data_IF_926669503681
#
_entry.id   IF_926669503681
#
_cell.length_a   1.000
_cell.length_b   1.000
_cell.length_c   1.000
_cell.angle_alpha   90.00
_cell.angle_beta   90.00
_cell.angle_gamma   90.00
#
_symmetry.space_group_name_H-M   'P 1'
#
loop_
_entity.id
_entity.type
_entity.pdbx_description
1 polymer ?
#
# COMPACT_ATOMS: atom_id res chain seq x y z
N UNK A 1 -10.40 16.28 -10.76
CA UNK A 1 -10.60 15.65 -9.58
C UNK A 1 -9.44 15.29 -8.66
N UNK A 2 -8.93 15.93 -7.48
CA UNK A 2 -8.07 16.07 -6.53
C UNK A 2 -8.36 15.30 -5.68
N UNK A 3 -7.45 13.57 -5.58
CA UNK A 3 -7.47 12.86 -4.69
C UNK A 3 -6.18 13.66 -3.50
N UNK A 4 -7.14 14.17 -2.95
CA UNK A 4 -6.09 14.89 -1.61
C UNK A 4 -5.92 13.42 -0.62
N UNK A 5 -4.90 12.95 -0.72
CA UNK A 5 -4.12 11.95 0.62
C UNK A 5 -4.66 12.62 1.79
N UNK A 6 -5.57 12.87 2.44
CA UNK A 6 -5.59 13.22 3.71
C UNK A 6 -5.32 12.01 4.40
N UNK A 7 -4.27 11.55 5.00
CA UNK A 7 -3.92 10.74 5.85
C UNK A 7 -4.85 11.63 6.89
N UNK A 8 -5.84 11.08 7.79
CA UNK A 8 -6.71 10.90 8.23
C UNK A 8 -5.42 10.66 9.74
N UNK A 9 -5.36 12.05 9.94
CA UNK A 9 -5.30 12.49 11.83
C UNK A 9 -5.88 11.73 12.90
N UNK A 10 -5.90 10.72 12.75
CA UNK A 10 -6.86 9.70 13.59
C UNK A 10 -5.94 8.21 14.17
N UNK A 11 -6.11 8.31 15.53
CA UNK A 11 -5.87 6.86 15.84
C UNK A 11 -6.29 5.72 14.94
N UNK A 12 -5.50 4.81 14.21
CA UNK A 12 -5.57 3.44 13.61
C UNK A 12 -5.57 2.48 14.71
N UNK A 13 -5.83 1.96 14.65
CA UNK A 13 -6.10 0.46 15.69
C UNK A 13 -6.40 -0.86 14.43
N UNK A 14 -5.26 -1.41 14.47
CA UNK A 14 -5.19 -2.99 13.74
C UNK A 14 -5.92 -3.59 14.95
N UNK A 15 -7.13 -4.68 14.46
CA UNK A 15 -7.92 -5.34 15.04
C UNK A 15 -7.37 -7.04 15.00
N UNK A 16 -7.22 -7.24 13.58
CA UNK A 16 -6.86 -8.36 12.80
C UNK A 16 -6.09 -8.18 11.80
N UNK A 17 -5.12 -9.24 11.32
CA UNK A 17 -4.21 -9.33 10.85
C UNK A 17 -3.88 -10.67 10.21
N UNK A 18 -4.00 -11.16 9.18
CA UNK A 18 -3.81 -12.49 8.80
C UNK A 18 -2.91 -12.56 7.09
N UNK A 19 -2.46 -13.53 7.06
CA UNK A 19 -1.85 -13.84 5.42
C UNK A 19 -1.85 -15.12 5.06
N UNK A 20 -1.34 -15.46 4.13
CA UNK A 20 -0.83 -16.62 3.86
C UNK A 20 0.12 -16.24 2.51
N UNK A 21 1.27 -17.30 2.28
CA UNK A 21 2.67 -17.09 1.81
C UNK A 21 2.77 -18.30 1.21
N UNK A 22 2.65 -17.93 -0.16
CA UNK A 22 2.93 -19.00 -0.93
C UNK A 22 5.02 -18.94 -1.46
N UNK A 23 5.83 -19.66 -1.23
CA UNK A 23 6.91 -19.34 -1.28
C UNK A 23 7.54 -21.26 -1.92
N UNK A 24 8.26 -20.31 -2.75
CA UNK A 24 8.77 -21.37 -3.36
C UNK A 24 9.97 -22.61 -3.08
N UNK A 25 10.07 -23.71 -3.11
CA UNK A 25 10.62 -24.32 -1.77
C UNK A 25 12.09 -24.98 -1.91
N UNK A 26 12.45 -24.46 -3.73
CA UNK A 26 13.92 -24.41 -4.69
C UNK A 26 14.70 -23.47 -3.96
N UNK A 27 13.69 -22.27 -4.49
CA UNK A 27 14.59 -20.64 -4.36
C UNK A 27 14.57 -20.25 -3.30
N UNK A 28 13.50 -20.93 -2.52
CA UNK A 28 12.73 -19.58 -1.32
C UNK A 28 12.19 -18.08 -1.80
N UNK A 29 11.70 -17.86 -3.12
CA UNK A 29 11.17 -17.02 -3.81
C UNK A 29 9.45 -16.96 -3.24
N UNK A 30 8.95 -15.71 -2.56
CA UNK A 30 7.85 -15.75 -2.20
C UNK A 30 7.21 -15.22 -3.83
N UNK A 31 6.49 -16.33 -3.84
CA UNK A 31 5.42 -16.20 -5.32
C UNK A 31 4.13 -15.40 -5.30
N UNK A 32 3.67 -15.60 -4.71
CA UNK A 32 2.38 -15.03 -4.24
C UNK A 32 2.21 -15.10 -2.25
N UNK A 33 1.42 -13.90 -2.31
CA UNK A 33 0.87 -13.26 -0.76
C UNK A 33 -0.69 -13.17 -1.02
N UNK A 34 -1.59 -13.38 -0.14
CA UNK A 34 -2.71 -13.22 0.43
C UNK A 34 -2.70 -12.80 1.92
N UNK A 35 -3.20 -11.20 2.00
CA UNK A 35 -3.90 -11.02 3.53
C UNK A 35 -4.78 -10.15 3.34
N UNK A 36 -5.03 -10.12 4.82
CA UNK A 36 -6.59 -9.87 5.40
C UNK A 36 -6.51 -9.01 6.13
N UNK A 37 -7.13 -7.57 6.50
CA UNK A 37 -6.84 -6.78 7.47
C UNK A 37 -7.61 -5.88 7.95
N UNK A 38 -8.36 -6.07 9.01
CA UNK A 38 -9.38 -5.34 9.45
C UNK A 38 -8.62 -4.15 10.51
N UNK A 39 -9.15 -3.07 10.15
CA UNK A 39 -8.82 -1.82 10.92
C UNK A 39 -9.93 -1.07 11.17
N UNK A 40 -9.60 0.19 12.66
CA UNK A 40 -10.35 0.59 13.04
C UNK A 40 -9.89 2.31 12.82
N UNK A 41 -10.81 3.03 11.85
CA UNK A 41 -10.04 4.47 12.08
C UNK A 41 -10.54 5.13 12.61
N UNK A 42 -10.23 5.89 14.06
CA UNK A 42 -11.24 6.76 14.52
C UNK A 42 -10.42 8.56 14.24
N UNK A 43 -11.60 9.47 12.89
CA UNK A 43 -11.33 10.43 12.90
C UNK A 43 -11.71 11.33 13.87
N UNK A 44 -11.41 12.82 13.87
CA UNK A 44 -12.59 13.31 14.88
C UNK A 44 -13.90 13.67 14.18
N UNK A 45 -14.49 13.01 12.95
CA UNK A 45 -15.86 12.74 12.76
C UNK A 45 -16.56 11.57 12.99
N UNK A 46 -15.69 10.59 13.92
CA UNK A 46 -16.05 9.46 13.98
C UNK A 46 -14.93 8.44 13.55
N UNK A 47 -15.74 7.05 14.08
CA UNK A 47 -15.39 5.56 14.25
C UNK A 47 -15.88 5.19 12.79
N UNK A 48 -14.33 4.48 11.77
CA UNK A 48 -14.85 3.44 10.75
C UNK A 48 -14.02 2.43 10.65
N UNK A 49 -15.07 1.00 10.79
CA UNK A 49 -14.15 -0.04 10.87
C UNK A 49 -13.94 -0.43 8.90
N UNK A 50 -12.79 -1.30 8.81
CA UNK A 50 -12.46 -0.82 7.48
C UNK A 50 -11.69 -2.54 7.23
N UNK A 51 -12.09 -3.51 6.64
CA UNK A 51 -11.74 -4.76 6.32
C UNK A 51 -11.36 -4.51 5.02
N UNK A 52 -9.79 -4.64 4.71
CA UNK A 52 -8.89 -4.83 3.24
C UNK A 52 -8.43 -6.23 3.37
N UNK A 53 -8.99 -6.71 1.81
CA UNK A 53 -8.79 -7.86 1.83
C UNK A 53 -7.25 -7.63 -0.03
N UNK A 54 -6.09 -8.25 0.05
CA UNK A 54 -4.87 -8.00 0.03
C UNK A 54 -4.40 -9.12 -1.21
N UNK A 55 -4.12 -9.26 -2.51
CA UNK A 55 -3.79 -10.66 -3.24
C UNK A 55 -2.38 -9.57 -3.94
N UNK A 56 -1.12 -9.99 -3.84
CA UNK A 56 0.35 -9.78 -4.39
C UNK A 56 0.75 -11.24 -5.18
N UNK A 57 1.12 -11.02 -6.52
CA UNK A 57 1.62 -11.84 -6.97
C UNK A 57 3.05 -11.47 -7.89
N UNK A 58 4.42 -11.89 -6.66
CA UNK A 58 5.36 -11.54 -7.57
C UNK A 58 6.31 -12.90 -8.82
N UNK A 59 6.60 -11.94 -10.27
CA UNK A 59 7.29 -12.90 -10.98
C UNK A 59 8.10 -12.00 -11.46
N UNK A 60 9.08 -12.76 -12.45
CA UNK A 60 10.43 -11.80 -13.23
C UNK A 60 11.47 -11.93 -12.42
N UNK A 61 11.91 -12.71 -11.60
CA UNK A 61 13.28 -12.52 -10.56
C UNK A 61 14.02 -12.05 -11.57
N UNK A 62 14.72 -11.32 -11.20
CA UNK A 62 16.44 -10.58 -11.58
C UNK A 62 16.34 -10.73 -13.05
N UNK A 63 14.87 -10.12 -13.84
CA UNK A 63 14.96 -9.44 -15.23
C UNK A 63 14.90 -7.98 -15.56
N UNK A 64 15.86 -7.45 -16.49
CA UNK A 64 16.40 -6.07 -16.43
C UNK A 64 14.69 -5.24 -16.60
N UNK A 65 14.48 -4.76 -16.12
CA UNK A 65 13.10 -3.68 -16.79
C UNK A 65 13.67 -2.25 -16.71
N UNK A 66 12.98 -2.02 -17.78
CA UNK A 66 13.01 -0.22 -18.37
C UNK A 66 11.93 0.52 -17.90
N UNK A 67 12.59 0.95 -17.09
CA UNK A 67 12.11 2.40 -16.88
C UNK A 67 11.49 3.68 -17.44
N UNK A 68 10.39 3.74 -18.63
CA UNK A 68 10.65 4.90 -18.80
C UNK A 68 9.50 6.14 -18.65
N UNK A 69 10.15 7.09 -18.48
CA UNK A 69 9.19 8.28 -17.73
C UNK A 69 7.67 8.00 -19.35
N UNK A 70 6.54 7.98 -18.81
CA UNK A 70 5.58 8.32 -19.27
C UNK A 70 5.38 10.06 -20.13
N UNK A 71 4.97 9.99 -21.36
CA UNK A 71 5.15 11.98 -21.85
C UNK A 71 4.47 12.74 -20.50
N UNK A 72 2.86 12.53 -20.06
CA UNK A 72 2.47 12.99 -18.86
C UNK A 72 3.17 13.27 -17.85
N UNK A 73 4.02 12.44 -17.58
CA UNK A 73 5.24 12.58 -16.46
C UNK A 73 5.98 13.82 -16.10
N UNK A 74 5.94 14.65 -17.67
CA UNK A 74 6.92 15.50 -17.68
C UNK A 74 6.43 16.88 -16.84
N UNK A 75 5.14 16.89 -17.28
CA UNK A 75 4.08 18.17 -16.29
C UNK A 75 4.09 17.50 -15.17
N UNK A 76 4.59 16.82 -14.56
CA UNK A 76 4.23 16.54 -13.28
C UNK A 76 3.99 17.44 -12.45
N UNK A 77 3.96 18.37 -11.53
CA UNK A 77 4.07 19.24 -10.40
C UNK A 77 4.59 18.42 -9.47
N UNK A 78 5.64 18.94 -8.75
CA UNK A 78 5.83 18.43 -7.47
C UNK A 78 5.12 17.94 -6.57
N UNK A 79 5.05 17.10 -5.39
CA UNK A 79 4.50 16.75 -4.45
C UNK A 79 4.71 18.46 -3.30
N UNK A 80 4.26 19.40 -2.97
CA UNK A 80 4.20 19.79 -1.60
C UNK A 80 4.48 18.71 -0.66
N UNK A 81 5.52 19.04 0.16
CA UNK A 81 5.99 18.35 1.07
C UNK A 81 5.44 18.70 2.41
N UNK A 82 4.55 17.64 2.75
CA UNK A 82 4.10 18.73 4.44
C UNK A 82 4.63 17.49 5.26
N UNK A 83 5.79 18.53 5.64
CA UNK A 83 7.09 18.33 7.00
C UNK A 83 6.20 17.78 7.89
N UNK A 84 6.80 16.44 8.45
CA UNK A 84 5.88 16.28 9.76
C UNK A 84 6.45 16.97 10.97
N UNK A 85 5.43 17.55 11.12
CA UNK A 85 5.62 18.41 12.52
C UNK A 85 6.32 17.53 13.73
N UNK A 86 7.11 18.35 13.96
CA UNK A 86 8.03 17.70 15.18
C UNK A 86 6.96 17.86 16.52
#
# INVERSE_FOLDING_TARGET
RKIMGYMAMGNITIKKFSGILWIDKETYFLLKSTSHLEMNINTKQGATDISVDTEYSVYDFNKPVNIRLPPEAKNAKPLEYAAPSL
#
